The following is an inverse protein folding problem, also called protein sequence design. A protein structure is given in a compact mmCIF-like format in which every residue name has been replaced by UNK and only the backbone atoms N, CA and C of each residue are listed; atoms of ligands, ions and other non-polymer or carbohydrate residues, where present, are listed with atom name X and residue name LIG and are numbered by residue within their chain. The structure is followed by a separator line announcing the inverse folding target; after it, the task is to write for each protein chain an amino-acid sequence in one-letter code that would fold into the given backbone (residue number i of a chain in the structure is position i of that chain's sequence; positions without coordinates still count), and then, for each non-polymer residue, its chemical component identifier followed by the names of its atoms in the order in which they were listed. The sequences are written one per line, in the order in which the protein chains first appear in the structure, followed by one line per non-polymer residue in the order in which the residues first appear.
data_IF_755751425068
#
_entry.id   IF_755751425068
#
_cell.length_a   1.000
_cell.length_b   1.000
_cell.length_c   1.000
_cell.angle_alpha   90.00
_cell.angle_beta   90.00
_cell.angle_gamma   90.00
#
_symmetry.space_group_name_H-M   'P 1'
#
loop_
_entity.id
_entity.type
_entity.pdbx_description
1 polymer ?
#
# COMPACT_ATOMS: atom_id res chain seq x y z
N UNK A 1 -9.75 2.92 36.45
CA UNK A 1 -11.04 2.09 35.91
C UNK A 1 -11.20 2.83 34.49
N UNK A 2 -9.74 2.86 33.11
CA UNK A 2 -9.89 3.02 31.67
C UNK A 2 -10.23 2.07 30.68
N UNK A 3 -9.72 0.58 30.97
CA UNK A 3 -9.91 -0.24 30.03
C UNK A 3 -11.57 -1.28 29.57
N UNK A 4 -12.55 -0.99 30.82
CA UNK A 4 -13.93 -1.13 30.47
C UNK A 4 -14.42 -0.31 29.21
N UNK A 5 -14.35 0.40 29.53
CA UNK A 5 -15.34 2.01 28.40
C UNK A 5 -15.18 1.55 26.85
N UNK A 6 -13.50 1.48 26.60
CA UNK A 6 -13.03 1.00 25.28
C UNK A 6 -13.35 -0.16 24.53
N UNK A 7 -13.49 -1.85 25.53
CA UNK A 7 -13.63 -2.61 25.21
C UNK A 7 -15.28 -3.01 24.71
N UNK A 8 -15.71 -1.85 25.75
CA UNK A 8 -17.55 -2.00 25.17
C UNK A 8 -17.82 -1.38 24.29
N UNK A 9 -17.14 0.06 23.82
CA UNK A 9 -17.66 0.18 22.54
C UNK A 9 -17.49 -0.43 21.64
N UNK A 10 -16.40 -1.19 21.54
CA UNK A 10 -15.64 -1.75 20.30
C UNK A 10 -16.62 -3.47 20.23
N UNK A 11 -17.06 -3.93 21.11
CA UNK A 11 -18.03 -4.94 20.91
C UNK A 11 -19.35 -4.18 20.24
N UNK A 12 -20.37 -3.61 21.04
CA UNK A 12 -21.08 -2.68 20.21
C UNK A 12 -21.23 -2.01 19.01
N UNK A 13 -20.01 -1.51 18.82
CA UNK A 13 -19.66 -1.00 17.05
C UNK A 13 -19.59 -2.78 16.25
N UNK A 14 -19.40 -3.61 17.05
CA UNK A 14 -19.34 -4.73 15.84
C UNK A 14 -20.80 -5.65 16.14
N UNK A 15 -21.53 -5.44 16.58
CA UNK A 15 -22.87 -5.48 16.51
C UNK A 15 -23.82 -4.79 15.20
N UNK A 16 -23.33 -3.16 15.10
CA UNK A 16 -23.89 -2.63 13.94
C UNK A 16 -23.29 -2.91 12.20
N UNK A 17 -22.26 -4.19 12.18
CA UNK A 17 -21.68 -4.77 11.28
C UNK A 17 -23.03 -5.58 10.31
N UNK A 18 -22.71 -5.38 9.42
CA UNK A 18 -23.92 -6.04 8.32
C UNK A 18 -24.05 -7.82 8.82
N UNK A 19 -25.20 -8.36 8.75
CA UNK A 19 -25.14 -9.68 8.79
C UNK A 19 -24.50 -10.59 8.46
N UNK A 20 -23.95 -10.26 6.99
CA UNK A 20 -22.97 -11.32 6.14
C UNK A 20 -21.82 -10.91 7.05
N UNK A 21 -21.23 -10.31 7.63
CA UNK A 21 -20.12 -9.57 8.04
C UNK A 21 -19.83 -10.69 9.54
N UNK A 22 -21.30 -10.09 10.06
CA UNK A 22 -21.27 -11.01 11.55
C UNK A 22 -20.88 -13.02 11.00
N UNK A 23 -21.97 -12.99 10.18
CA UNK A 23 -22.00 -14.85 10.63
C UNK A 23 -20.57 -15.14 9.70
N UNK A 24 -19.68 -14.30 8.66
CA UNK A 24 -18.36 -14.79 8.41
C UNK A 24 -17.46 -15.01 9.70
N UNK A 25 -17.54 -13.92 10.49
CA UNK A 25 -17.48 -13.93 12.13
C UNK A 25 -17.43 -14.96 13.10
N UNK A 26 -18.33 -15.32 13.08
CA UNK A 26 -19.22 -16.63 14.09
C UNK A 26 -19.09 -17.82 12.90
N UNK A 27 -18.38 -17.68 11.49
CA UNK A 27 -18.18 -19.01 11.02
C UNK A 27 -16.38 -19.56 11.04
N UNK A 28 -15.93 -18.25 12.04
CA UNK A 28 -14.39 -17.96 12.35
C UNK A 28 -13.93 -18.18 10.90
N UNK A 29 -14.19 -17.30 9.67
CA UNK A 29 -13.72 -16.94 8.81
C UNK A 29 -12.80 -15.85 8.78
N UNK A 30 -13.65 -15.31 9.28
CA UNK A 30 -12.44 -13.60 10.04
C UNK A 30 -12.58 -13.48 11.37
N UNK A 31 -11.48 -13.22 11.83
CA UNK A 31 -11.42 -13.35 13.73
C UNK A 31 -11.44 -11.47 13.60
N UNK A 32 -11.95 -10.79 15.00
CA UNK A 32 -12.38 -10.19 15.63
C UNK A 32 -11.21 -8.70 15.08
N UNK A 33 -10.33 -9.09 14.97
CA UNK A 33 -9.33 -8.15 14.15
C UNK A 33 -10.03 -7.83 13.03
N UNK A 34 -9.99 -7.79 12.05
CA UNK A 34 -10.60 -8.03 10.38
C UNK A 34 -11.77 -7.64 10.79
N UNK A 35 -12.65 -7.86 11.56
CA UNK A 35 -13.95 -7.26 11.69
C UNK A 35 -13.58 -5.73 12.38
N UNK A 36 -12.94 -5.20 12.99
CA UNK A 36 -12.49 -3.81 13.43
C UNK A 36 -12.14 -3.21 12.06
N UNK A 37 -11.17 -3.91 11.38
CA UNK A 37 -10.72 -3.01 10.38
C UNK A 37 -11.51 -2.58 8.96
N UNK A 38 -12.58 -3.77 9.42
CA UNK A 38 -14.27 -3.33 8.41
C UNK A 38 -14.55 -2.18 8.87
N UNK A 39 -14.90 -1.93 9.75
CA UNK A 39 -15.65 -1.17 10.90
C UNK A 39 -15.18 0.65 9.83
N UNK A 40 -14.01 0.53 9.12
CA UNK A 40 -14.13 1.78 8.77
C UNK A 40 -14.29 2.18 7.58
N UNK A 41 -14.96 1.12 6.89
CA UNK A 41 -15.98 0.74 5.26
C UNK A 41 -17.37 1.02 5.82
N UNK A 42 -18.42 1.44 4.91
CA UNK A 42 -19.61 1.72 4.72
C UNK A 42 -20.52 1.11 3.64
N UNK A 43 -21.51 0.54 4.02
CA UNK A 43 -22.88 0.00 3.53
C UNK A 43 -21.85 -1.30 2.73
N UNK A 44 -22.24 -1.47 1.37
CA UNK A 44 -21.87 -2.95 0.55
C UNK A 44 -20.35 -2.75 0.55
N UNK A 45 -19.33 -1.94 0.81
CA UNK A 45 -17.73 -2.15 0.73
C UNK A 45 -17.73 -2.93 1.74
N UNK A 46 -18.22 -3.07 2.87
CA UNK A 46 -17.97 -3.66 4.39
C UNK A 46 -18.37 -5.12 3.55
N UNK A 47 -18.96 -5.34 3.04
CA UNK A 47 -19.38 -6.90 2.77
C UNK A 47 -18.44 -7.32 2.07
N UNK A 48 -18.48 -6.71 0.72
CA UNK A 48 -17.77 -6.97 -0.71
C UNK A 48 -15.93 -7.27 0.09
N UNK A 49 -15.61 -6.42 0.76
CA UNK A 49 -13.92 -6.55 1.81
C UNK A 49 -14.58 -7.98 2.59
N UNK A 50 -15.18 -8.23 3.60
CA UNK A 50 -15.22 -8.71 4.00
C UNK A 50 -15.55 -9.97 3.72
N UNK A 51 -16.12 -10.32 2.43
CA UNK A 51 -16.41 -11.99 1.72
C UNK A 51 -14.65 -11.90 1.10
N UNK A 52 -14.25 -11.02 0.52
CA UNK A 52 -12.54 -11.46 0.17
C UNK A 52 -11.76 -11.61 1.07
N UNK A 53 -11.51 -11.13 2.16
CA UNK A 53 -10.69 -11.40 3.43
C UNK A 53 -10.83 -12.81 3.51
N UNK A 54 -12.25 -13.35 3.64
CA UNK A 54 -12.72 -14.54 4.09
C UNK A 54 -11.79 -15.56 2.62
N UNK A 55 -12.10 -15.39 1.59
CA UNK A 55 -12.29 -16.02 0.97
C UNK A 55 -10.27 -16.24 0.23
N UNK A 56 -9.70 -15.21 0.53
CA UNK A 56 -8.26 -14.90 0.25
C UNK A 56 -7.32 -15.21 1.53
N UNK A 57 -8.34 -15.72 2.28
CA UNK A 57 -7.52 -15.99 4.45
C UNK A 57 -6.58 -15.24 4.39
N UNK A 58 -7.13 -13.96 4.10
CA UNK A 58 -5.37 -12.52 4.31
C UNK A 58 -5.85 -12.48 6.18
N UNK A 59 -4.13 -12.22 6.36
CA UNK A 59 -4.00 -11.77 7.79
C UNK A 59 -4.88 -10.10 7.79
N UNK A 60 -4.66 -9.71 9.65
CA UNK A 60 -5.45 -9.05 9.94
C UNK A 60 -4.71 -7.63 9.08
N UNK A 61 -3.43 -7.50 9.30
CA UNK A 61 -2.55 -6.65 8.87
C UNK A 61 -2.67 -6.27 7.06
N UNK A 62 -3.26 -7.29 6.62
CA UNK A 62 -3.20 -7.29 4.74
C UNK A 62 -5.01 -6.48 5.09
N UNK A 63 -5.83 -6.90 5.53
CA UNK A 63 -7.05 -6.34 5.74
C UNK A 63 -6.91 -5.29 6.35
N UNK A 64 -6.15 -4.26 7.34
CA UNK A 64 -6.20 -3.22 7.17
C UNK A 64 -5.42 -2.26 6.27
N UNK A 65 -4.58 -2.84 5.27
CA UNK A 65 -3.98 -2.30 4.70
C UNK A 65 -4.97 -2.22 3.63
N UNK A 66 -5.85 -3.28 2.81
CA UNK A 66 -7.02 -2.95 2.28
C UNK A 66 -7.94 -2.37 2.21
N UNK A 67 -8.13 -2.14 3.57
CA UNK A 67 -9.46 -0.98 3.81
C UNK A 67 -8.59 0.47 3.32
N UNK A 68 -6.92 0.43 4.30
CA UNK A 68 -6.57 2.02 4.13
C UNK A 68 -6.67 2.14 2.65
N UNK A 69 -6.34 1.37 1.45
CA UNK A 69 -6.20 1.68 0.27
C UNK A 69 -7.76 1.98 -0.50
N UNK A 70 -8.53 1.45 0.04
CA UNK A 70 -9.61 1.61 -0.27
C UNK A 70 -10.52 3.07 0.29
N UNK A 71 -10.33 3.51 1.13
CA UNK A 71 -10.46 4.69 1.80
C UNK A 71 -9.58 5.67 1.36
N UNK A 72 -8.37 5.65 1.14
CA UNK A 72 -7.19 6.54 0.57
C UNK A 72 -6.51 6.23 -0.40
N UNK A 73 -7.46 6.48 -1.58
CA UNK A 73 -6.80 5.67 -2.75
C UNK A 73 -5.81 6.88 -3.48
N UNK A 74 -4.95 7.16 -2.87
CA UNK A 74 -3.72 7.85 -3.17
C UNK A 74 -3.07 6.83 -3.91
N UNK A 75 -2.60 7.21 -5.22
CA UNK A 75 -2.26 6.59 -6.31
C UNK A 75 -1.27 5.26 -5.97
N UNK A 76 -2.17 3.99 -5.96
CA UNK A 76 -1.19 2.42 -6.14
C UNK A 76 0.36 2.97 -6.52
N UNK A 77 1.16 2.77 -5.75
CA UNK A 77 2.72 2.05 -5.89
C UNK A 77 2.72 0.84 -6.08
N UNK A 78 2.81 0.46 -7.56
CA UNK A 78 2.66 -0.85 -7.65
C UNK A 78 3.88 -0.99 -7.02
N UNK A 79 3.60 -2.70 -6.14
CA UNK A 79 4.88 -3.59 -5.44
C UNK A 79 6.04 -3.45 -5.46
N UNK A 80 6.32 -2.99 -4.82
CA UNK A 80 8.03 -3.58 -4.27
C UNK A 80 7.95 -4.46 -3.36
N UNK A 81 8.64 -5.57 -3.86
CA UNK A 81 9.20 -7.18 -2.94
C UNK A 81 10.36 -7.56 -3.89
N UNK A 82 10.30 -7.90 -5.07
CA UNK A 82 11.66 -8.59 -5.04
C UNK A 82 12.19 -7.33 -6.24
N UNK A 83 11.72 -6.38 -7.07
CA UNK A 83 12.67 -5.40 -7.75
C UNK A 83 13.20 -4.34 -7.32
N UNK A 84 12.56 -4.16 -5.59
CA UNK A 84 13.25 -2.84 -5.74
C UNK A 84 14.79 -2.87 -4.88
N UNK A 85 15.54 -3.87 -4.75
CA UNK A 85 16.72 -3.93 -4.45
C UNK A 85 17.88 -3.72 -5.42
N UNK A 86 17.49 -4.28 -6.78
CA UNK A 86 18.47 -4.63 -7.92
C UNK A 86 18.09 -3.07 -8.32
N UNK A 87 17.09 -2.21 -8.30
CA UNK A 87 16.60 -0.97 -9.02
C UNK A 87 17.05 0.10 -7.89
N UNK A 88 17.10 -0.25 -6.52
CA UNK A 88 17.72 0.71 -5.74
C UNK A 88 19.21 0.93 -6.16
N UNK A 89 20.35 -0.62 -6.54
CA UNK A 89 21.20 -0.11 -6.73
C UNK A 89 21.90 0.20 -7.71
N UNK A 90 21.27 0.16 -8.97
CA UNK A 90 21.14 1.00 -10.21
C UNK A 90 20.93 2.12 -9.60
N UNK A 91 19.80 2.85 -8.99
CA UNK A 91 19.78 4.23 -8.86
C UNK A 91 20.73 4.50 -7.71
N UNK A 92 21.48 4.07 -7.10
CA UNK A 92 22.93 4.42 -6.38
C UNK A 92 23.95 4.75 -7.17
N UNK A 93 23.87 3.71 -7.85
CA UNK A 93 25.58 3.47 -8.86
C UNK A 93 25.35 4.69 -9.84
N UNK A 94 24.21 4.99 -10.65
CA UNK A 94 23.90 6.20 -11.48
C UNK A 94 24.16 7.47 -10.52
N UNK A 95 23.31 7.86 -9.72
CA UNK A 95 23.55 8.97 -8.71
C UNK A 95 24.83 8.75 -8.59
N UNK A 96 26.08 8.29 -8.06
CA UNK A 96 27.29 8.28 -8.01
C UNK A 96 28.03 8.99 -9.28
N UNK A 97 27.56 8.09 -10.44
CA UNK A 97 28.38 8.55 -11.82
C UNK A 97 28.34 9.69 -12.10
N UNK A 98 26.65 10.11 -11.58
CA UNK A 98 26.24 11.29 -12.21
C UNK A 98 26.37 12.35 -11.39
N UNK A 99 26.43 12.37 -10.53
CA UNK A 99 26.42 13.54 -9.28
C UNK A 99 24.93 14.13 -8.91
N UNK A 100 24.31 12.99 -9.70
CA UNK A 100 22.52 14.01 -9.36
C UNK A 100 21.74 12.68 -8.64
N UNK A 101 20.78 13.61 -8.19
CA UNK A 101 19.55 12.52 -8.05
C UNK A 101 19.07 11.88 -8.81
N UNK A 102 19.38 10.35 -9.24
CA UNK A 102 18.52 9.37 -10.51
C UNK A 102 17.25 8.73 -9.63
N UNK A 103 16.14 8.72 -10.64
CA UNK A 103 14.57 7.81 -10.01
C UNK A 103 14.55 6.72 -10.89
N UNK A 104 14.60 5.28 -11.09
CA UNK A 104 14.04 4.78 -11.86
C UNK A 104 12.79 3.93 -11.89
N UNK A 105 11.51 5.07 -12.17
CA UNK A 105 10.13 4.34 -12.64
C UNK A 105 9.88 3.37 -13.25
N UNK A 106 9.70 2.04 -13.01
CA UNK A 106 9.76 0.83 -13.51
C UNK A 106 7.94 0.94 -13.91
N UNK A 107 7.87 0.46 -14.93
CA UNK A 107 6.46 1.06 -16.02
C UNK A 107 6.05 -0.66 -16.21
N UNK A 108 5.08 -0.64 -16.98
CA UNK A 108 4.46 -2.33 -17.39
C UNK A 108 5.34 -2.94 -18.55
N UNK A 109 5.48 -4.29 -18.20
CA UNK A 109 5.84 -5.13 -19.74
C UNK A 109 7.41 -4.21 -19.95
N UNK A 110 8.64 -4.18 -19.12
CA UNK A 110 10.19 -3.66 -19.35
C UNK A 110 9.81 -2.58 -19.54
N UNK A 111 9.24 -1.68 -20.14
CA UNK A 111 8.96 -0.05 -20.28
C UNK A 111 9.36 0.81 -18.30
N UNK A 112 9.91 1.61 -18.77
CA UNK A 112 10.73 2.21 -17.41
C UNK A 112 10.70 3.35 -17.61
N UNK A 113 10.89 4.54 -16.60
CA UNK A 113 11.64 5.69 -17.13
C UNK A 113 12.51 6.10 -15.91
N UNK A 114 13.79 6.39 -16.59
CA UNK A 114 14.66 6.99 -16.05
C UNK A 114 14.64 9.20 -15.98
N UNK A 115 14.17 9.27 -14.13
CA UNK A 115 14.61 10.25 -13.84
C UNK A 115 15.63 10.92 -13.28
N UNK A 116 16.51 11.86 -14.26
CA UNK A 116 17.23 12.70 -13.54
C UNK A 116 17.25 13.81 -12.94
N UNK A 117 17.52 14.35 -11.61
CA UNK A 117 17.18 15.54 -11.40
C UNK A 117 18.94 16.13 -11.47
N UNK A 118 18.50 17.70 -11.86
CA UNK A 118 19.66 18.40 -12.28
C UNK A 118 19.65 19.96 -11.47
N UNK A 119 20.62 21.06 -11.30
CA UNK A 119 20.35 21.75 -10.19
C UNK A 119 20.38 22.88 -11.24
N UNK A 120 21.22 23.05 -12.12
CA UNK A 120 21.41 24.50 -13.07
C UNK A 120 21.28 23.80 -14.66
N UNK A 121 21.21 24.65 -15.34
CA UNK A 121 21.58 24.50 -16.90
C UNK A 121 23.03 23.93 -17.54
N UNK A 122 23.48 24.60 -16.29
CA UNK A 122 25.02 23.83 -17.09
C UNK A 122 25.69 22.55 -16.70
N UNK A 123 24.83 22.39 -15.22
CA UNK A 123 24.28 20.60 -14.89
C UNK A 123 24.06 19.67 -16.15
N UNK A 124 22.80 20.31 -16.69
CA UNK A 124 22.18 19.66 -17.58
C UNK A 124 22.56 19.61 -18.54
N UNK A 125 23.64 20.36 -19.18
CA UNK A 125 24.88 19.96 -20.07
C UNK A 125 25.84 19.57 -20.03
N UNK A 126 26.32 19.16 -18.61
CA UNK A 126 27.63 18.24 -18.34
C UNK A 126 26.65 16.89 -18.72
N UNK A 127 25.52 16.86 -17.89
CA UNK A 127 24.45 15.61 -17.99
C UNK A 127 24.61 15.00 -19.08
N UNK A 128 24.32 15.65 -20.44
CA UNK A 128 23.98 15.74 -21.79
C UNK A 128 25.03 15.46 -22.26
N UNK A 129 26.49 16.35 -21.86
CA UNK A 129 28.02 15.23 -22.48
C UNK A 129 28.32 14.15 -22.06
N UNK A 130 28.04 13.59 -20.83
CA UNK A 130 28.18 12.16 -20.21
C UNK A 130 27.68 11.09 -20.92
N UNK A 131 26.33 11.40 -21.63
CA UNK A 131 25.72 10.52 -22.54
C UNK A 131 26.34 10.43 -23.91
N UNK A 132 26.91 11.50 -24.90
CA UNK A 132 27.04 11.41 -25.55
C UNK A 132 28.51 10.99 -26.24
N UNK A 133 29.19 10.32 -24.98
CA UNK A 133 30.34 9.63 -24.76
C UNK A 133 30.32 8.16 -24.89
#
# INVERSE_FOLDING_TARGET
MGRSRAATTNLLRLLNLPQSVQALLYDGKIDMGHARALLALEGRRQEDVAKRVAERGLSVRETEKLVQDILNPKQKKPGKVKTSRDILRFEEELSEKFGTKVEIKPGKKGAGKLVISYASHEHLDDLLSKFKG
#
